data_IF_796056819112
#
_entry.id   IF_796056819112
#
_cell.length_a   1.000
_cell.length_b   1.000
_cell.length_c   1.000
_cell.angle_alpha   90.00
_cell.angle_beta   90.00
_cell.angle_gamma   90.00
#
_symmetry.space_group_name_H-M   'P 1'
#
loop_
_entity.id
_entity.type
_entity.pdbx_description
1 polymer ?
#
# COMPACT_ATOMS: atom_id res chain seq x y z
N UNK A 1 76.21 9.79 56.60
CA UNK A 1 75.55 9.14 57.72
C UNK A 1 74.69 8.84 57.81
N UNK A 2 73.90 7.87 58.32
CA UNK A 2 71.78 7.44 57.97
C UNK A 2 71.30 7.87 56.89
N UNK A 3 70.34 6.75 56.37
CA UNK A 3 69.43 6.18 56.67
C UNK A 3 68.41 6.86 57.15
N UNK A 4 67.27 7.20 56.13
CA UNK A 4 66.02 5.45 56.32
C UNK A 4 65.11 6.12 55.32
N UNK A 5 64.66 5.31 54.72
CA UNK A 5 63.26 4.72 54.25
C UNK A 5 61.99 5.78 54.50
N UNK A 6 61.30 5.97 52.96
CA UNK A 6 59.97 5.94 53.66
C UNK A 6 59.15 6.03 52.11
N UNK A 7 58.41 5.03 51.61
CA UNK A 7 57.20 4.40 50.83
C UNK A 7 56.22 5.36 51.17
N UNK A 8 55.15 5.96 49.48
CA UNK A 8 54.21 6.16 49.67
C UNK A 8 53.68 5.64 48.45
N UNK A 9 52.26 4.87 48.46
CA UNK A 9 51.69 4.62 47.67
C UNK A 9 51.02 5.98 47.14
N UNK A 10 50.46 5.61 45.81
CA UNK A 10 48.87 6.18 45.51
C UNK A 10 48.64 5.70 44.12
N UNK A 11 47.66 4.92 43.89
CA UNK A 11 46.39 5.16 43.19
C UNK A 11 46.43 5.13 42.00
N UNK A 12 46.24 3.98 41.09
CA UNK A 12 45.66 4.14 39.69
C UNK A 12 44.50 5.10 39.33
N UNK A 13 44.42 6.09 38.42
CA UNK A 13 43.27 6.19 37.36
C UNK A 13 43.25 5.70 35.92
N UNK A 14 42.51 4.73 36.00
CA UNK A 14 42.42 4.35 34.89
C UNK A 14 41.23 5.36 33.45
N UNK A 15 41.65 5.78 32.75
CA UNK A 15 40.63 6.73 32.02
C UNK A 15 39.62 5.54 31.07
N UNK A 16 38.42 5.42 31.45
CA UNK A 16 37.75 4.75 30.72
C UNK A 16 37.32 5.77 29.75
N UNK A 17 37.28 5.81 28.34
CA UNK A 17 36.58 6.51 27.27
C UNK A 17 35.41 5.98 26.62
N UNK A 18 34.50 6.80 27.00
CA UNK A 18 32.78 6.06 27.01
C UNK A 18 32.97 6.35 25.45
N UNK A 19 33.11 5.93 24.41
CA UNK A 19 32.34 5.99 23.24
C UNK A 19 30.97 6.15 23.07
N UNK A 20 30.34 7.38 22.67
CA UNK A 20 28.99 7.32 22.56
C UNK A 20 28.89 7.15 21.24
N UNK A 21 28.50 6.02 21.17
CA UNK A 21 27.48 5.40 19.81
C UNK A 21 26.39 6.06 20.09
N UNK A 22 26.24 7.61 18.76
CA UNK A 22 25.26 7.97 18.26
C UNK A 22 24.08 6.53 17.95
N UNK A 23 23.26 6.38 18.05
CA UNK A 23 22.19 5.24 17.69
C UNK A 23 20.85 6.07 17.09
N UNK A 24 21.01 6.51 15.73
CA UNK A 24 19.65 6.98 14.64
C UNK A 24 18.83 5.92 14.79
N UNK A 25 18.17 6.00 16.12
CA UNK A 25 16.85 5.76 15.99
C UNK A 25 16.08 6.23 14.45
N UNK A 26 16.30 5.38 13.68
CA UNK A 26 15.36 5.42 12.48
C UNK A 26 13.84 4.94 12.87
N UNK A 27 13.07 5.73 13.23
CA UNK A 27 11.95 5.35 13.03
C UNK A 27 10.99 4.29 12.19
N UNK A 28 10.75 3.32 12.90
CA UNK A 28 9.93 2.69 12.15
C UNK A 28 8.69 3.06 12.16
N UNK A 29 8.05 4.01 11.62
CA UNK A 29 6.79 4.97 11.64
C UNK A 29 5.92 3.61 11.35
N UNK A 30 4.70 3.28 12.09
CA UNK A 30 3.89 2.48 12.13
C UNK A 30 3.04 3.08 11.19
N UNK A 31 2.86 1.72 9.90
CA UNK A 31 1.53 2.11 9.03
C UNK A 31 0.70 3.03 9.87
N UNK A 32 0.29 4.26 9.77
CA UNK A 32 -0.37 4.72 9.84
C UNK A 32 -1.79 4.21 9.53
N UNK A 33 -2.12 3.94 11.08
CA UNK A 33 -3.53 3.58 11.18
C UNK A 33 -4.61 3.96 10.52
N UNK A 34 -5.52 3.52 9.90
CA UNK A 34 -6.59 4.54 9.20
C UNK A 34 -7.02 5.25 10.23
N UNK A 35 -7.47 6.28 10.31
CA UNK A 35 -8.33 7.35 11.37
C UNK A 35 -9.79 7.14 11.48
N UNK A 36 -10.37 6.83 12.57
CA UNK A 36 -12.07 6.21 12.65
C UNK A 36 -12.44 7.25 12.33
N UNK A 37 -13.44 7.71 11.39
CA UNK A 37 -14.50 8.46 10.73
C UNK A 37 -15.99 8.69 10.78
N UNK A 38 -16.83 9.42 10.83
CA UNK A 38 -17.89 9.38 10.85
C UNK A 38 -18.94 9.73 9.72
N UNK A 39 -19.94 9.48 10.14
CA UNK A 39 -20.90 9.55 8.80
C UNK A 39 -20.23 8.86 7.19
N UNK A 40 -20.99 10.34 6.42
CA UNK A 40 -20.24 10.11 5.48
C UNK A 40 -18.92 10.47 4.99
N UNK A 41 -18.07 10.89 5.84
CA UNK A 41 -16.56 10.71 6.16
C UNK A 41 -16.07 9.11 6.01
N UNK A 42 -17.00 8.03 6.82
CA UNK A 42 -16.13 6.41 6.86
C UNK A 42 -15.57 6.04 5.99
N UNK A 43 -15.78 6.21 4.82
CA UNK A 43 -14.56 5.62 3.77
C UNK A 43 -13.44 5.92 3.69
N UNK A 44 -12.86 7.26 4.42
CA UNK A 44 -11.67 8.04 4.49
C UNK A 44 -10.66 8.32 5.36
N UNK A 45 -10.96 7.67 6.08
CA UNK A 45 -10.02 7.83 7.01
C UNK A 45 -8.27 7.80 7.20
N UNK A 46 -7.63 7.62 5.75
CA UNK A 46 -6.67 7.54 5.36
C UNK A 46 -6.55 8.68 3.99
N UNK A 47 -7.87 9.73 3.73
CA UNK A 47 -7.06 10.81 2.90
C UNK A 47 -6.48 11.51 3.28
N UNK A 48 -4.99 11.89 2.58
CA UNK A 48 -3.90 12.40 2.91
C UNK A 48 -3.69 14.42 3.04
N UNK A 49 -5.42 14.69 3.72
CA UNK A 49 -5.50 15.74 3.73
C UNK A 49 -4.78 17.31 3.62
N UNK A 50 -4.08 16.49 4.38
CA UNK A 50 -2.58 17.61 5.28
C UNK A 50 -1.68 17.73 4.44
N UNK A 51 -1.58 16.75 3.21
CA UNK A 51 -0.28 17.06 2.18
C UNK A 51 -0.26 18.33 1.92
N UNK A 52 1.25 19.20 1.41
CA UNK A 52 1.18 20.15 1.43
C UNK A 52 0.62 20.52 -0.02
N UNK A 53 0.46 19.50 -0.97
CA UNK A 53 -0.10 20.02 -2.50
C UNK A 53 -1.28 19.79 -2.20
N UNK A 54 -1.98 18.86 -1.40
CA UNK A 54 -3.57 18.80 -0.72
C UNK A 54 -4.22 20.27 -0.22
N UNK A 55 -3.50 20.66 0.33
CA UNK A 55 -3.46 22.12 1.17
C UNK A 55 -3.29 23.60 -0.02
N UNK A 56 -2.85 23.08 -1.08
CA UNK A 56 -2.59 24.39 -1.86
C UNK A 56 -3.58 24.38 -2.82
N UNK A 57 -4.45 23.50 -3.08
CA UNK A 57 -5.73 23.47 -3.92
C UNK A 57 -6.62 24.47 -3.57
N UNK A 58 -7.01 25.78 -4.57
CA UNK A 58 -7.75 26.65 -4.87
C UNK A 58 -8.87 26.58 -4.59
N UNK A 59 -9.60 25.67 -5.32
CA UNK A 59 -10.65 25.09 -5.60
C UNK A 59 -11.42 26.08 -7.08
N UNK A 60 -10.39 26.72 -7.76
CA UNK A 60 -10.54 27.22 -8.77
C UNK A 60 -9.52 26.43 -9.88
N UNK A 61 -8.13 26.44 -9.92
CA UNK A 61 -7.57 26.15 -11.20
C UNK A 61 -7.04 24.85 -10.69
N UNK A 62 -6.85 24.46 -8.66
CA UNK A 62 -6.62 23.09 -8.91
C UNK A 62 -7.60 22.92 -7.25
N UNK A 63 -8.35 21.50 -7.81
CA UNK A 63 -9.72 20.97 -7.03
C UNK A 63 -9.03 19.42 -6.22
N UNK A 64 -8.83 19.76 -4.77
CA UNK A 64 -8.77 18.69 -4.40
C UNK A 64 -10.02 17.75 -3.63
N UNK A 65 -9.92 16.42 -4.09
CA UNK A 65 -10.86 15.30 -3.54
C UNK A 65 -10.62 14.30 -3.08
N UNK A 66 -11.03 13.48 -1.91
CA UNK A 66 -10.36 12.58 -1.61
C UNK A 66 -11.56 11.11 -2.14
N UNK A 67 -10.32 9.66 -2.61
CA UNK A 67 -11.45 8.67 -3.07
C UNK A 67 -10.77 7.90 -1.54
N UNK A 68 -12.15 6.96 -2.42
CA UNK A 68 -11.48 5.87 -1.35
C UNK A 68 -12.37 4.37 -2.66
N UNK A 69 -11.28 3.35 -2.26
CA UNK A 69 -12.28 1.96 -3.13
C UNK A 69 -12.10 1.06 -1.99
N UNK A 70 -12.74 -0.19 -1.85
CA UNK A 70 -12.60 -1.34 -1.19
C UNK A 70 -13.63 -2.55 -1.77
N UNK A 71 -12.65 -3.87 -1.87
CA UNK A 71 -13.21 -4.79 -1.66
C UNK A 71 -12.71 -5.91 -1.14
N UNK A 72 -13.71 -6.56 -0.38
CA UNK A 72 -13.38 -7.41 0.31
C UNK A 72 -12.84 -8.91 0.10
N UNK A 73 -13.43 -9.06 -0.88
CA UNK A 73 -12.51 -10.68 -1.71
C UNK A 73 -12.34 -10.71 -3.51
N UNK A 74 -11.32 -11.22 -3.84
CA UNK A 74 -11.00 -11.38 -5.30
C UNK A 74 -10.14 -12.40 -5.49
N UNK A 75 -8.91 -11.90 -6.68
CA UNK A 75 -8.16 -13.40 -7.16
C UNK A 75 -7.53 -12.44 -7.67
N UNK A 76 -5.84 -12.53 -7.49
CA UNK A 76 -4.60 -12.24 -8.26
C UNK A 76 -4.17 -13.20 -9.13
N UNK A 77 -3.68 -13.42 -10.29
CA UNK A 77 -2.93 -14.28 -11.07
C UNK A 77 -1.93 -13.59 -11.32
N UNK A 78 -0.76 -14.31 -10.92
CA UNK A 78 0.66 -14.07 -11.30
C UNK A 78 1.63 -15.25 -11.93
N UNK A 79 1.78 -14.83 -13.17
CA UNK A 79 2.65 -16.36 -13.71
C UNK A 79 1.55 -17.66 -13.61
N UNK A 80 1.88 -18.35 -12.95
CA UNK A 80 1.58 -19.88 -12.28
C UNK A 80 0.22 -19.53 -11.15
N UNK A 81 0.78 -19.12 -10.74
CA UNK A 81 -0.03 -18.75 -9.43
C UNK A 81 -1.15 -17.98 -9.29
N UNK A 82 -2.19 -18.78 -8.57
CA UNK A 82 -3.63 -17.80 -8.12
C UNK A 82 -4.10 -17.47 -6.29
N UNK A 83 -4.29 -16.59 -6.54
CA UNK A 83 -4.13 -16.53 -4.90
C UNK A 83 -5.61 -15.65 -4.87
N UNK A 84 -6.47 -16.20 -3.77
CA UNK A 84 -7.42 -15.17 -3.33
C UNK A 84 -7.31 -14.07 -2.63
N UNK A 85 -7.54 -12.92 -2.91
CA UNK A 85 -7.23 -11.56 -1.92
C UNK A 85 -8.36 -11.04 -0.78
N UNK A 86 -7.72 -11.30 0.44
CA UNK A 86 -8.34 -10.84 1.13
C UNK A 86 -9.28 -9.37 0.98
N UNK A 87 -9.36 -8.57 1.95
CA UNK A 87 -9.86 -7.15 2.43
C UNK A 87 -8.93 -6.41 1.52
N UNK A 88 -9.48 -5.27 0.03
CA UNK A 88 -8.06 -4.20 -0.04
C UNK A 88 -8.76 -3.07 0.42
N UNK A 89 -7.97 -1.63 0.34
CA UNK A 89 -8.34 -0.62 0.50
C UNK A 89 -7.27 0.52 0.09
N UNK A 90 -7.91 0.81 -0.95
CA UNK A 90 -7.26 1.81 -1.56
C UNK A 90 -7.79 3.18 -1.31
N UNK A 91 -6.81 4.35 -0.89
CA UNK A 91 -7.21 5.60 -0.57
C UNK A 91 -6.25 6.80 -1.34
N UNK A 92 -6.47 7.39 -1.68
CA UNK A 92 -5.67 9.05 -2.13
C UNK A 92 -6.55 10.26 -2.10
N UNK A 93 -5.33 11.23 -1.89
CA UNK A 93 -5.85 12.34 -2.37
C UNK A 93 -5.86 12.51 -3.75
N UNK A 94 -6.70 13.23 -4.92
CA UNK A 94 -6.46 13.25 -6.03
C UNK A 94 -6.75 15.08 -6.53
N UNK A 95 -5.79 16.06 -7.14
CA UNK A 95 -5.96 17.13 -7.17
C UNK A 95 -6.43 17.04 -8.87
N UNK A 96 -7.29 17.58 -9.39
CA UNK A 96 -7.56 17.40 -10.39
C UNK A 96 -7.22 19.13 -11.00
N UNK A 97 -6.61 19.41 -12.36
CA UNK A 97 -6.21 20.68 -12.64
C UNK A 97 -7.15 21.01 -13.50
N UNK A 98 -6.55 22.21 -13.70
CA UNK A 98 -8.23 23.18 -15.00
C UNK A 98 -7.84 22.73 -16.58
N UNK A 99 -6.77 22.00 -16.81
CA UNK A 99 -6.63 21.34 -17.57
C UNK A 99 -7.33 19.89 -18.06
N UNK A 100 -7.76 20.07 -17.24
CA UNK A 100 -8.40 18.31 -16.80
C UNK A 100 -7.58 17.13 -16.53
N UNK A 101 -6.34 17.42 -16.81
CA UNK A 101 -5.08 16.51 -15.55
C UNK A 101 -5.11 16.14 -14.26
N UNK A 102 -4.53 15.15 -13.89
CA UNK A 102 -5.25 14.96 -12.38
C UNK A 102 -3.46 14.41 -11.93
N UNK A 103 -3.43 14.66 -10.38
CA UNK A 103 -2.69 14.56 -9.86
C UNK A 103 -2.95 13.61 -8.38
N UNK A 104 -2.17 12.39 -8.41
CA UNK A 104 -2.40 11.91 -7.31
C UNK A 104 -1.89 11.98 -6.01
N UNK A 105 -2.06 12.19 -4.73
CA UNK A 105 -1.53 12.20 -3.86
C UNK A 105 -2.01 11.07 -2.37
N UNK A 106 -0.44 10.27 -2.63
CA UNK A 106 -1.32 8.77 -1.74
C UNK A 106 -1.00 9.88 -0.35
N UNK A 107 -1.78 8.64 0.55
CA UNK A 107 -0.84 8.14 2.03
C UNK A 107 0.31 8.54 2.78
N UNK A 108 0.59 8.78 3.55
CA UNK A 108 2.22 8.39 3.50
C UNK A 108 2.78 6.78 3.96
N UNK A 109 1.84 5.82 4.07
CA UNK A 109 1.84 4.52 4.07
C UNK A 109 1.73 3.98 3.24
N UNK A 110 1.35 4.66 1.73
CA UNK A 110 0.90 4.15 0.78
C UNK A 110 -0.46 4.33 0.09
N UNK A 111 -0.75 4.35 -1.27
CA UNK A 111 -2.40 3.94 -1.62
C UNK A 111 -2.79 3.07 -1.20
N UNK A 112 -2.57 1.99 -1.40
CA UNK A 112 -2.98 0.10 -0.81
C UNK A 112 -2.81 -0.61 0.04
N UNK A 113 -3.82 -0.67 0.79
CA UNK A 113 -3.85 -1.35 1.66
C UNK A 113 -4.41 -2.52 1.47
N UNK A 114 -3.86 -3.80 1.99
CA UNK A 114 -4.19 -5.27 1.30
C UNK A 114 -4.13 -6.18 2.69
N UNK A 115 -5.22 -7.15 2.58
CA UNK A 115 -5.34 -8.22 3.82
C UNK A 115 -3.78 -9.18 3.12
N UNK A 116 -3.00 -9.56 4.18
CA UNK A 116 -2.20 -10.18 3.59
C UNK A 116 -2.64 -12.01 3.46
N UNK A 117 -2.22 -12.28 1.59
CA UNK A 117 -2.44 -13.63 1.34
C UNK A 117 -1.70 -15.11 1.66
N UNK A 118 -1.54 -16.14 1.94
CA UNK A 118 -1.21 -17.14 1.83
C UNK A 118 -1.01 -17.99 0.11
N UNK A 119 0.38 -18.11 0.15
CA UNK A 119 0.18 -18.83 -1.23
C UNK A 119 -0.09 -20.12 -1.00
N UNK A 120 -0.68 -20.91 -1.81
CA UNK A 120 -1.16 -22.26 -2.02
C UNK A 120 -0.15 -23.32 -2.48
N UNK A 121 0.34 -24.00 -1.50
CA UNK A 121 1.52 -24.94 -1.43
C UNK A 121 2.34 -24.73 -0.43
N UNK A 122 2.69 -22.94 -0.13
CA UNK A 122 3.73 -23.25 1.06
C UNK A 122 4.91 -22.70 0.17
N UNK A 123 6.09 -23.00 1.02
CA UNK A 123 7.49 -23.41 0.98
C UNK A 123 7.76 -24.77 0.33
N UNK A 124 6.89 -25.50 0.71
CA UNK A 124 7.35 -27.07 -0.34
C UNK A 124 6.84 -26.88 -1.32
N UNK A 125 5.93 -26.35 -1.87
CA UNK A 125 5.14 -25.44 -3.38
C UNK A 125 6.33 -25.25 -4.12
N UNK A 126 6.81 -23.98 -3.12
CA UNK A 126 7.81 -22.96 -3.92
C UNK A 126 9.43 -23.61 -4.33
N UNK A 127 9.79 -24.13 -3.51
CA UNK A 127 11.49 -24.99 -3.25
C UNK A 127 11.45 -26.35 -3.47
N UNK A 128 10.39 -27.13 -3.14
CA UNK A 128 10.88 -28.68 -3.31
C UNK A 128 10.32 -29.11 -4.61
N UNK A 129 10.90 -29.49 -5.49
CA UNK A 129 11.38 -31.01 -6.68
C UNK A 129 12.72 -31.76 -5.92
N UNK A 130 12.14 -32.88 -6.27
CA UNK A 130 12.97 -34.45 -5.87
C UNK A 130 14.81 -34.38 -5.71
N UNK A 131 14.86 -33.15 -6.50
CA UNK A 131 16.40 -33.48 -7.20
C UNK A 131 17.65 -32.61 -6.76
N UNK A 132 17.34 -31.66 -5.94
CA UNK A 132 17.85 -30.15 -5.61
C UNK A 132 19.14 -30.34 -3.95
N UNK A 133 20.07 -30.91 -4.37
CA UNK A 133 20.84 -31.12 -2.58
C UNK A 133 20.94 -29.89 -1.60
N UNK A 134 20.75 -28.80 -2.13
CA UNK A 134 20.89 -27.37 -0.99
C UNK A 134 19.67 -27.41 -0.43
N UNK A 135 18.23 -28.08 -1.56
CA UNK A 135 17.10 -27.69 -1.44
C UNK A 135 16.64 -28.81 -0.64
N UNK A 136 16.70 -30.40 -0.87
CA UNK A 136 16.62 -31.28 -0.44
C UNK A 136 16.77 -31.16 1.60
N UNK A 137 17.63 -30.62 2.11
CA UNK A 137 17.83 -30.42 3.37
C UNK A 137 16.50 -29.27 4.30
N UNK A 138 16.56 -28.56 3.20
CA UNK A 138 15.29 -27.73 3.46
C UNK A 138 14.10 -28.37 3.71
N UNK A 139 13.60 -29.07 2.40
CA UNK A 139 12.50 -29.64 2.33
C UNK A 139 12.37 -30.73 3.34
N UNK A 140 13.27 -31.47 3.77
CA UNK A 140 13.36 -32.69 5.00
C UNK A 140 12.70 -32.03 6.22
N UNK A 141 13.16 -30.29 6.67
CA UNK A 141 13.01 -29.86 7.73
C UNK A 141 11.35 -28.81 7.55
N UNK A 142 10.92 -29.19 6.70
CA UNK A 142 9.34 -28.58 6.34
C UNK A 142 8.32 -29.46 6.32
N UNK A 143 8.07 -30.38 7.22
CA UNK A 143 7.25 -31.22 7.76
C UNK A 143 6.31 -30.70 9.28
N UNK A 144 6.98 -28.69 9.63
CA UNK A 144 6.44 -28.42 10.06
C UNK A 144 5.46 -27.14 9.51
N UNK A 145 3.71 -26.96 9.32
CA UNK A 145 3.29 -26.39 9.18
C UNK A 145 3.14 -24.99 8.80
N UNK A 146 4.00 -24.49 9.51
CA UNK A 146 4.34 -22.89 9.91
C UNK A 146 5.53 -22.91 9.05
N UNK A 147 6.37 -23.41 9.01
CA UNK A 147 7.53 -23.47 8.15
C UNK A 147 7.39 -23.56 7.21
N UNK A 148 6.37 -23.97 6.53
CA UNK A 148 5.96 -24.31 5.14
C UNK A 148 4.72 -23.12 4.75
N UNK A 149 4.74 -22.00 5.36
CA UNK A 149 3.66 -20.79 5.22
C UNK A 149 4.07 -19.64 4.31
N UNK A 150 3.73 -19.19 3.37
CA UNK A 150 4.45 -18.10 3.10
C UNK A 150 3.30 -17.08 3.19
N UNK A 151 3.51 -16.04 3.30
CA UNK A 151 2.56 -15.10 3.39
C UNK A 151 3.08 -13.40 2.73
N UNK A 152 2.35 -13.61 1.27
CA UNK A 152 1.92 -12.39 0.36
C UNK A 152 1.51 -11.13 0.68
N UNK A 153 2.24 -10.01 1.06
CA UNK A 153 1.89 -8.82 1.50
C UNK A 153 2.17 -8.01 0.32
N UNK A 154 0.93 -7.34 -0.50
CA UNK A 154 0.97 -6.22 -1.20
C UNK A 154 1.95 -5.01 -0.71
N UNK A 155 2.77 -4.58 -1.21
CA UNK A 155 3.35 -3.18 -0.88
C UNK A 155 2.66 -1.95 -2.03
N UNK A 156 2.32 -1.00 -1.22
CA UNK A 156 2.27 0.61 -2.12
C UNK A 156 3.80 1.03 -2.77
N UNK A 157 4.62 1.20 -4.41
CA UNK A 157 5.65 1.51 -4.37
C UNK A 157 5.67 2.50 -5.57
N UNK A 158 6.38 4.14 -5.39
CA UNK A 158 5.65 5.22 -6.11
C UNK A 158 4.54 5.30 -5.85
N UNK A 159 4.16 6.54 -6.68
CA UNK A 159 2.68 6.95 -6.40
C UNK A 159 2.21 6.75 -7.47
N UNK A 160 0.82 6.42 -7.05
CA UNK A 160 -0.09 6.03 -8.59
C UNK A 160 -0.21 7.45 -9.56
N UNK A 161 -1.00 6.93 -10.63
CA UNK A 161 -0.97 8.21 -11.72
C UNK A 161 -2.17 7.61 -12.40
N UNK A 162 -2.42 8.63 -13.63
CA UNK A 162 -3.84 8.21 -14.48
C UNK A 162 -4.87 8.39 -13.83
N UNK A 163 -5.25 8.74 -12.88
CA UNK A 163 -6.36 8.43 -12.45
C UNK A 163 -7.46 9.01 -13.19
N UNK A 164 -8.98 8.23 -13.34
CA UNK A 164 -9.71 8.88 -14.43
C UNK A 164 -11.43 8.87 -13.45
N UNK A 165 -11.71 10.05 -12.88
CA UNK A 165 -12.99 9.70 -12.16
C UNK A 165 -14.02 9.28 -13.10
N UNK A 166 -13.82 9.79 -14.37
CA UNK A 166 -15.40 9.11 -14.72
C UNK A 166 -15.06 7.27 -15.10
N UNK A 167 -14.05 6.99 -15.68
CA UNK A 167 -13.85 5.39 -15.70
C UNK A 167 -14.06 4.81 -14.43
N UNK A 168 -14.41 5.57 -13.18
CA UNK A 168 -15.38 4.58 -11.87
C UNK A 168 -16.62 4.66 -11.74
N UNK A 169 -17.26 5.89 -12.91
CA UNK A 169 -18.37 5.14 -13.24
C UNK A 169 -19.15 4.08 -14.47
N UNK A 170 -17.71 4.47 -15.48
CA UNK A 170 -18.22 3.69 -16.69
C UNK A 170 -17.27 2.30 -16.33
N UNK A 171 -17.80 0.89 -17.20
CA UNK A 171 -16.64 0.10 -17.65
C UNK A 171 -15.83 -0.08 -18.65
N UNK A 172 -14.89 -1.02 -18.67
CA UNK A 172 -13.81 -1.30 -19.47
C UNK A 172 -12.98 0.16 -19.85
N UNK A 173 -12.53 0.60 -18.84
CA UNK A 173 -11.88 1.58 -19.28
C UNK A 173 -10.76 2.34 -16.71
N UNK A 174 -9.63 1.93 -17.88
CA UNK A 174 -8.54 1.98 -16.38
C UNK A 174 -8.80 2.92 -15.64
N UNK A 175 -9.17 3.31 -14.11
CA UNK A 175 -9.59 3.98 -13.34
C UNK A 175 -8.14 4.45 -12.67
N UNK A 176 -7.19 3.54 -12.29
CA UNK A 176 -6.02 4.37 -11.61
C UNK A 176 -4.90 3.75 -12.01
N UNK A 177 -3.51 3.82 -12.20
CA UNK A 177 -2.04 3.25 -12.71
C UNK A 177 -1.58 3.02 -11.13
N UNK A 178 -1.53 1.70 -10.37
CA UNK A 178 -1.26 1.53 -9.09
C UNK A 178 0.19 0.90 -9.06
N UNK A 179 1.33 1.36 -8.42
CA UNK A 179 2.38 0.66 -9.23
C UNK A 179 2.59 -0.04 -7.60
N UNK A 180 2.77 -1.47 -7.57
CA UNK A 180 3.01 -2.27 -6.43
C UNK A 180 4.16 -3.56 -6.73
N UNK A 181 4.66 -3.90 -5.19
CA UNK A 181 5.58 -4.60 -5.08
C UNK A 181 4.97 -6.23 -4.29
N UNK A 182 5.69 -7.13 -4.02
CA UNK A 182 4.45 -7.80 -3.26
C UNK A 182 6.09 -8.85 -2.18
N UNK A 183 6.02 -8.28 -1.09
CA UNK A 183 6.78 -8.88 -0.35
C UNK A 183 6.43 -10.51 0.03
N UNK A 184 7.10 -11.28 0.20
CA UNK A 184 7.43 -12.79 0.02
C UNK A 184 7.55 -13.11 1.93
N UNK A 185 7.20 -13.43 2.98
CA UNK A 185 7.10 -13.39 4.55
C UNK A 185 7.52 -15.12 4.40
N UNK A 186 8.56 -15.48 4.89
CA UNK A 186 8.92 -16.76 5.29
C UNK A 186 10.62 -16.84 5.73
N UNK A 187 10.57 -17.58 6.98
CA UNK A 187 11.97 -17.72 7.69
C UNK A 187 13.17 -18.18 6.69
N UNK A 188 12.49 -18.99 5.58
CA UNK A 188 13.99 -19.24 4.84
C UNK A 188 14.28 -18.08 3.41
N UNK A 189 12.85 -17.38 3.20
CA UNK A 189 12.87 -16.84 1.80
C UNK A 189 13.94 -14.95 2.45
N UNK A 190 14.06 -15.10 3.74
CA UNK A 190 14.39 -13.76 4.51
C UNK A 190 13.09 -12.60 4.30
N UNK A 191 14.17 -11.25 4.87
CA UNK A 191 12.78 -10.38 5.28
C UNK A 191 12.91 -9.18 3.59
N UNK A 192 14.06 -9.46 2.91
CA UNK A 192 14.32 -8.69 1.29
C UNK A 192 13.48 -10.01 -0.04
N UNK A 193 12.85 -10.96 0.63
CA UNK A 193 12.33 -11.61 -0.58
C UNK A 193 11.03 -11.08 -1.61
N UNK A 194 11.09 -10.17 -2.35
CA UNK A 194 9.99 -9.42 -2.82
C UNK A 194 9.64 -9.88 -4.64
N UNK A 195 8.39 -10.12 -5.14
CA UNK A 195 7.81 -10.21 -6.58
C UNK A 195 8.10 -8.48 -7.16
N UNK A 196 8.97 -7.94 -8.03
CA UNK A 196 8.98 -6.94 -7.92
C UNK A 196 9.85 -5.79 -7.28
N UNK A 197 10.02 -4.59 -7.68
CA UNK A 197 10.62 -3.41 -6.97
C UNK A 197 10.08 -1.76 -7.18
N UNK A 198 10.82 -1.32 -6.74
CA UNK A 198 10.40 0.43 -6.81
C UNK A 198 11.21 0.49 -8.36
N UNK A 199 11.63 0.20 -8.86
CA UNK A 199 12.43 0.69 -10.28
C UNK A 199 11.92 -0.57 -11.34
N UNK A 200 11.00 -1.39 -10.77
CA UNK A 200 10.32 -2.34 -11.83
C UNK A 200 9.21 -2.90 -11.01
N UNK A 201 8.09 -1.84 -10.65
CA UNK A 201 6.90 -2.77 -9.94
C UNK A 201 5.87 -3.39 -11.13
N UNK A 202 5.12 -4.14 -10.34
CA UNK A 202 4.09 -4.53 -11.20
C UNK A 202 2.93 -3.39 -11.01
N UNK A 203 2.45 -2.67 -12.64
CA UNK A 203 1.49 -1.89 -12.59
C UNK A 203 -0.07 -2.39 -12.66
N UNK A 204 -0.48 -2.32 -11.71
CA UNK A 204 -2.25 -2.66 -11.56
C UNK A 204 -2.80 -1.51 -12.07
N UNK A 205 -3.80 -1.70 -12.87
CA UNK A 205 -4.84 -0.82 -14.04
C UNK A 205 -6.31 -1.32 -13.87
N UNK A 206 -6.59 -1.22 -12.57
CA UNK A 206 -8.22 -1.91 -12.33
C UNK A 206 -9.46 -0.82 -12.99
N UNK A 207 -10.26 -1.82 -13.57
CA UNK A 207 -11.59 -1.11 -14.72
C UNK A 207 -12.46 -1.82 -13.94
N UNK A 208 -13.75 -0.87 -14.09
CA UNK A 208 -15.15 -1.50 -13.72
C UNK A 208 -15.43 -2.70 -15.05
N UNK A 209 -15.15 -4.05 -14.74
CA UNK A 209 -16.37 -5.35 -15.32
C UNK A 209 -17.70 -5.29 -15.78
N UNK A 210 -18.18 -5.07 -14.21
CA UNK A 210 -19.98 -4.86 -14.39
C UNK A 210 -20.35 -3.52 -13.69
N UNK A 211 -21.32 -3.08 -14.48
CA UNK A 211 -21.99 -1.72 -14.03
C UNK A 211 -22.10 -1.49 -12.66
N UNK A 212 -21.94 -0.06 -12.02
CA UNK A 212 -22.00 -0.16 -10.71
C UNK A 212 -23.02 0.27 -10.65
N UNK A 213 -23.70 0.62 -9.18
CA UNK A 213 -25.06 1.28 -8.44
C UNK A 213 -23.88 2.40 -8.32
N UNK A 214 -24.84 3.84 -8.97
CA UNK A 214 -24.03 5.16 -8.52
C UNK A 214 -25.19 5.91 -7.71
N UNK A 215 -24.48 6.35 -6.11
CA UNK A 215 -25.60 6.97 -5.54
C UNK A 215 -25.07 8.30 -5.04
N UNK A 216 -25.54 9.85 -4.93
CA UNK A 216 -24.95 11.06 -4.56
C UNK A 216 -25.54 11.71 -3.42
N UNK A 217 -24.87 12.04 -2.54
CA UNK A 217 -25.31 12.55 -1.50
C UNK A 217 -24.91 13.96 -1.04
N UNK A 218 -25.28 14.38 -0.15
CA UNK A 218 -24.51 15.66 0.32
C UNK A 218 -24.59 15.29 1.92
N UNK A 219 -23.51 16.15 2.53
CA UNK A 219 -23.38 16.10 3.54
C UNK A 219 -22.78 17.71 4.03
N UNK A 220 -22.66 17.28 5.90
CA UNK A 220 -21.78 18.44 6.58
C UNK A 220 -20.52 18.20 6.78
N UNK A 221 -19.60 19.51 7.05
CA UNK A 221 -18.13 19.03 7.60
C UNK A 221 -18.27 18.15 8.53
N UNK A 222 -19.32 17.63 9.76
CA UNK A 222 -19.02 17.03 10.80
C UNK A 222 -19.56 15.49 9.89
N UNK A 223 -19.57 15.25 8.82
CA UNK A 223 -19.89 13.57 8.11
C UNK A 223 -21.79 13.62 8.45
N UNK A 224 -22.44 14.50 9.23
CA UNK A 224 -23.93 14.31 8.96
C UNK A 224 -24.38 14.66 7.87
N UNK A 225 -25.49 13.42 7.15
CA UNK A 225 -26.17 13.89 5.84
C UNK A 225 -27.14 14.73 6.03
N UNK A 226 -26.89 15.98 4.91
CA UNK A 226 -27.62 16.78 4.58
C UNK A 226 -27.50 17.55 3.79
N UNK A 227 -29.11 17.62 2.69
CA UNK A 227 -29.52 17.61 1.34
C UNK A 227 -28.98 18.99 0.94
N UNK A 228 -28.76 19.50 1.69
CA UNK A 228 -27.78 21.18 1.46
C UNK A 228 -26.53 21.54 2.41
N UNK A 229 -25.93 20.28 2.41
CA UNK A 229 -24.32 20.41 2.84
C UNK A 229 -23.75 20.76 2.03
N UNK A 230 -22.36 21.34 2.21
CA UNK A 230 -21.53 21.79 1.71
C UNK A 230 -20.19 21.11 0.67
N UNK A 231 -20.38 19.37 1.12
CA UNK A 231 -19.99 18.12 0.84
C UNK A 231 -20.92 17.21 -0.38
N UNK A 232 -20.05 17.02 -0.93
CA UNK A 232 -21.03 15.64 -1.71
C UNK A 232 -19.59 14.03 -1.86
N UNK A 233 -20.76 13.58 -1.74
CA UNK A 233 -20.66 12.12 -1.25
C UNK A 233 -20.55 11.44 -3.02
N UNK A 234 -19.83 11.09 -3.70
CA UNK A 234 -20.40 9.93 -4.88
C UNK A 234 -20.38 8.48 -4.02
N UNK A 235 -20.88 7.76 -4.55
CA UNK A 235 -20.97 6.33 -3.86
C UNK A 235 -21.67 5.61 -5.45
N UNK A 236 -20.39 4.21 -5.78
CA UNK A 236 -20.03 4.05 -6.78
C UNK A 236 -20.06 2.15 -6.25
N UNK A 237 -20.77 2.05 -6.45
CA UNK A 237 -20.91 -0.01 -5.38
C UNK A 237 -21.49 -0.68 -6.40
N UNK A 238 -20.80 -2.02 -5.46
CA UNK A 238 -21.24 -3.15 -6.79
C UNK A 238 -20.85 -3.58 -7.85
N UNK A 239 -19.77 -2.74 -8.17
CA UNK A 239 -19.04 -3.20 -8.97
C UNK A 239 -17.86 -4.00 -9.26
N UNK A 240 -17.81 -5.49 -9.93
CA UNK A 240 -16.59 -5.90 -10.15
C UNK A 240 -15.87 -5.18 -10.78
N UNK A 241 -14.27 -5.32 -10.32
CA UNK A 241 -13.45 -4.51 -11.00
C UNK A 241 -12.20 -5.84 -11.07
N UNK A 242 -10.85 -5.68 -12.22
CA UNK A 242 -10.26 -6.35 -13.28
C UNK A 242 -9.05 -5.74 -13.83
N UNK A 243 -8.13 -6.60 -14.13
CA UNK A 243 -6.90 -5.53 -14.80
C UNK A 243 -6.22 -7.35 -15.39
N UNK A 244 -6.14 -6.91 -16.72
CA UNK A 244 -5.14 -8.53 -17.78
C UNK A 244 -3.81 -8.07 -18.14
N UNK A 245 -3.37 -6.69 -18.15
CA UNK A 245 -2.74 -6.02 -19.38
C UNK A 245 -1.53 -5.95 -18.51
N UNK A 246 -0.93 -6.36 -16.88
CA UNK A 246 -0.03 -5.90 -15.84
C UNK A 246 1.01 -7.18 -16.49
N UNK A 247 2.26 -6.89 -16.54
CA UNK A 247 3.53 -8.17 -16.17
C UNK A 247 3.86 -8.09 -15.01
N UNK A 248 4.34 -8.92 -14.80
CA UNK A 248 4.87 -9.36 -12.98
C UNK A 248 6.53 -9.28 -13.67
N UNK A 249 7.07 -8.74 -12.70
CA UNK A 249 8.77 -8.82 -12.81
C UNK A 249 9.24 -10.19 -12.01
N UNK A 250 9.98 -10.83 -12.11
CA UNK A 250 11.18 -11.79 -11.18
C UNK A 250 11.02 -11.16 -9.71
N UNK A 251 11.32 -12.33 -9.19
CA UNK A 251 11.60 -12.36 -7.80
C UNK A 251 13.02 -11.50 -7.14
N UNK A 252 13.41 -10.90 -6.43
CA UNK A 252 14.17 -10.58 -5.99
C UNK A 252 14.53 -10.89 -4.39
N UNK A 253 15.81 -10.99 -4.09
CA UNK A 253 16.08 -10.91 -2.69
C UNK A 253 15.72 -11.87 -1.69
N UNK A 254 15.41 -12.87 -2.41
CA UNK A 254 15.21 -14.38 -1.26
C UNK A 254 16.09 -15.16 -1.22
N UNK A 255 16.32 -15.70 -0.17
CA UNK A 255 17.03 -16.03 0.49
C UNK A 255 18.45 -15.51 0.76
N UNK A 256 19.49 -15.85 0.98
CA UNK A 256 20.98 -15.59 1.96
C UNK A 256 21.74 -14.69 0.31
N UNK A 257 21.55 -13.55 -0.34
CA UNK A 257 21.86 -12.89 -1.04
C UNK A 257 21.08 -13.08 -2.27
N UNK A 258 20.06 -13.58 -2.36
CA UNK A 258 19.56 -13.91 -3.66
C UNK A 258 19.33 -15.25 -4.09
N UNK A 259 20.03 -16.05 -3.09
CA UNK A 259 20.36 -17.81 -3.86
C UNK A 259 19.29 -18.22 -3.41
N UNK A 260 17.82 -17.76 -3.59
CA UNK A 260 16.58 -18.54 -3.75
C UNK A 260 15.54 -17.56 -5.15
N UNK A 261 15.89 -16.61 -5.46
CA UNK A 261 15.30 -16.03 -6.55
C UNK A 261 14.39 -17.25 -7.88
N UNK A 262 15.81 -18.05 -8.41
CA UNK A 262 15.32 -18.50 -9.59
C UNK A 262 14.63 -19.48 -9.02
N UNK A 263 14.01 -20.36 -7.65
CA UNK A 263 12.83 -21.03 -7.60
C UNK A 263 12.20 -20.42 -7.46
N UNK A 264 11.65 -19.27 -6.46
CA UNK A 264 10.59 -18.70 -6.40
C UNK A 264 10.02 -18.18 -7.80
N UNK A 265 10.84 -17.87 -8.87
CA UNK A 265 10.79 -17.66 -10.06
C UNK A 265 9.93 -18.83 -10.91
N UNK A 266 10.87 -19.85 -10.57
CA UNK A 266 10.38 -20.77 -11.65
C UNK A 266 8.94 -21.61 -10.91
N UNK A 267 8.50 -21.52 -9.85
CA UNK A 267 7.36 -21.70 -9.47
C UNK A 267 6.48 -20.73 -9.77
N UNK A 268 6.70 -20.44 -9.54
CA UNK A 268 5.10 -18.72 -9.67
C UNK A 268 5.15 -18.32 -11.48
N UNK A 269 6.40 -18.98 -12.00
CA UNK A 269 6.15 -18.80 -13.52
C UNK A 269 6.29 -17.38 -13.78
N UNK A 270 7.60 -16.86 -13.26
CA UNK A 270 8.27 -15.60 -13.17
C UNK A 270 9.64 -15.34 -13.88
N UNK A 271 9.82 -14.19 -14.40
CA UNK A 271 8.65 -13.25 -14.95
C UNK A 271 7.54 -13.44 -15.79
N UNK A 272 6.26 -13.17 -15.89
CA UNK A 272 5.27 -12.99 -16.38
C UNK A 272 4.72 -12.13 -17.62
N UNK A 273 4.64 -11.68 -18.84
CA UNK A 273 4.51 -10.84 -19.22
C UNK A 273 3.00 -10.36 -19.49
N UNK A 274 2.39 -9.51 -20.07
CA UNK A 274 1.37 -8.87 -20.19
C UNK A 274 0.44 -10.03 -20.95
N UNK A 275 -0.75 -10.20 -20.51
CA UNK A 275 -1.35 -11.21 -20.77
C UNK A 275 -1.65 -12.25 -19.98
N UNK A 276 -0.56 -12.63 -19.51
CA UNK A 276 -0.47 -14.21 -19.08
C UNK A 276 -1.22 -14.12 -17.16
N UNK A 277 -1.60 -13.00 -16.81
CA UNK A 277 -2.04 -12.38 -15.87
C UNK A 277 -3.41 -11.35 -15.43
N UNK A 278 -3.65 -11.60 -13.94
CA UNK A 278 -5.28 -10.97 -14.13
C UNK A 278 -5.31 -10.43 -12.62
N UNK A 279 -6.36 -9.60 -12.59
CA UNK A 279 -6.70 -9.29 -11.36
C UNK A 279 -7.78 -9.49 -11.30
N UNK A 280 -9.32 -9.44 -10.21
CA UNK A 280 -10.30 -9.49 -9.76
C UNK A 280 -10.67 -8.93 -8.55
N UNK A 281 -11.51 -8.15 -8.70
CA UNK A 281 -12.34 -7.71 -7.17
C UNK A 281 -13.68 -7.61 -6.75
N UNK A 282 -14.22 -8.47 -6.42
CA UNK A 282 -15.41 -8.86 -6.69
C UNK A 282 -16.30 -7.41 -5.33
N UNK A 283 -17.30 -7.05 -5.90
CA UNK A 283 -18.45 -6.25 -5.44
C UNK A 283 -17.90 -4.99 -4.52
N UNK A 284 -16.88 -4.28 -5.37
CA UNK A 284 -16.29 -2.97 -4.93
C UNK A 284 -17.48 -1.82 -4.80
N UNK A 285 -16.45 -1.11 -3.46
CA UNK A 285 -17.48 -0.18 -2.37
C UNK A 285 -16.60 0.97 -2.90
N UNK A 286 -17.15 2.06 -3.87
CA UNK A 286 -15.98 3.11 -3.77
C UNK A 286 -16.86 4.16 -3.72
N UNK A 287 -16.20 5.23 -3.36
CA UNK A 287 -16.36 7.20 -3.18
C UNK A 287 -15.74 7.86 -2.97
N UNK A 288 -16.18 9.02 -3.85
CA UNK A 288 -15.45 9.96 -3.82
C UNK A 288 -15.78 10.98 -2.72
N UNK A 289 -15.43 11.82 -1.85
CA UNK A 289 -15.89 12.83 -1.11
C UNK A 289 -14.95 14.58 -1.69
N UNK A 290 -16.23 15.18 -2.28
CA UNK A 290 -15.54 17.01 -2.37
C UNK A 290 -16.79 18.22 -2.04
N UNK A 291 -15.92 19.26 -2.43
CA UNK A 291 -16.71 19.96 -2.32
C UNK A 291 -18.22 20.19 -3.10
N UNK A 292 -19.82 20.13 -3.09
CA UNK A 292 -20.62 19.88 -4.05
C UNK A 292 -20.35 21.00 -4.88
N UNK A 293 -19.71 22.26 -5.00
CA UNK A 293 -19.41 23.47 -5.46
C UNK A 293 -17.97 23.73 -5.21
N UNK A 294 -16.80 23.20 -5.95
CA UNK A 294 -15.24 23.93 -5.63
C UNK A 294 -15.36 25.33 -5.59
N UNK A 295 -16.06 26.11 -6.03
CA UNK A 295 -16.00 27.45 -6.51
C UNK A 295 -16.47 28.48 -5.66
N UNK A 296 -17.19 27.39 -4.16
CA UNK A 296 -17.56 28.13 -2.99
C UNK A 296 -16.48 28.36 -1.92
N UNK A 297 -15.43 27.51 -2.43
CA UNK A 297 -14.65 27.15 -1.07
C UNK A 297 -12.94 28.39 -1.82
N UNK A 298 -13.18 28.96 -2.95
CA UNK A 298 -12.28 29.59 -3.13
C UNK A 298 -11.98 30.50 -2.69
N UNK A 299 -10.45 31.15 -2.19
CA UNK A 299 -9.51 30.24 -2.75
C UNK A 299 -8.47 29.48 -1.81
N UNK A 300 -9.09 29.15 -0.72
CA UNK A 300 -8.42 28.03 0.02
C UNK A 300 -9.28 26.40 0.11
N UNK A 301 -9.81 25.74 -1.06
CA UNK A 301 -10.29 24.53 -1.23
C UNK A 301 -9.65 23.65 -0.19
N UNK A 302 -8.49 23.34 -0.69
CA UNK A 302 -7.59 22.30 -0.08
C UNK A 302 -7.88 22.45 1.65
N UNK A 303 -7.67 23.86 2.26
CA UNK A 303 -7.28 23.99 3.58
C UNK A 303 -8.77 23.54 4.06
N UNK A 304 -10.16 24.13 3.60
CA UNK A 304 -11.28 23.91 4.14
C UNK A 304 -11.68 22.53 3.99
N UNK A 305 -11.25 21.94 2.78
CA UNK A 305 -11.66 20.17 2.90
C UNK A 305 -10.42 19.31 4.02
N UNK A 306 -9.06 19.77 4.51
CA UNK A 306 -8.86 19.48 5.15
C UNK A 306 -9.62 19.76 6.41
N UNK A 307 -9.72 21.10 6.90
CA UNK A 307 -10.24 21.49 8.35
C UNK A 307 -11.80 20.55 8.45
N UNK A 308 -12.30 20.71 7.43
CA UNK A 308 -14.00 19.56 7.60
C UNK A 308 -13.57 18.15 7.49
N UNK A 309 -12.45 17.79 6.84
CA UNK A 309 -11.90 15.95 7.15
C UNK A 309 -12.05 16.01 8.65
N UNK A 310 -10.69 17.13 9.00
CA UNK A 310 -10.59 16.87 10.49
C UNK A 310 -11.73 16.80 11.81
N UNK A 311 -13.05 17.72 11.06
CA UNK A 311 -14.33 17.79 12.07
C UNK A 311 -15.19 16.24 11.95
N UNK A 312 -14.74 15.37 11.10
CA UNK A 312 -15.52 14.13 10.71
C UNK A 312 -14.94 13.30 11.44
N UNK A 313 -13.44 13.33 12.32
CA UNK A 313 -12.66 12.20 13.05
C UNK A 313 -13.95 12.01 14.66
N UNK A 314 -13.94 11.05 14.88
CA UNK A 314 -14.33 10.22 16.15
C UNK A 314 -13.83 10.68 17.08
#
# INVERSE_FOLDING_TARGET
MRSTRRTQNLTRAGVVTAATALATLASLAPAGAATEMDGAWAPFGRCPVDAPSMLAADGKTDVAICISSSSDSGSIKMGTSVVPTGRTDLQAGVITHSDGTTTVVPPADGALVAAPAQLPGGLLGLMCPSDIPLVSDICKQLTDNDLNRVTAKVQSVNTPTDFKLLAGVTQGQPIISLPVRIKLENPFLGDKCYIGSSSNPIVLRPQNTSAPAVKQQRFNPDGTLNSTGVLNQLSILGANQGDSTYAVPGANGCGLLGALDWAVNLKSGLPSASGGNSLALNSTSTYVAAFASPSSAVPNEGKLLSQYWHEGVK
#
